data_IF_187398330186
#
_entry.id   IF_187398330186
#
_cell.length_a   1.000
_cell.length_b   1.000
_cell.length_c   1.000
_cell.angle_alpha   90.00
_cell.angle_beta   90.00
_cell.angle_gamma   90.00
#
_symmetry.space_group_name_H-M   'P 1'
#
loop_
_entity.id
_entity.type
_entity.pdbx_description
1 polymer ?
#
# COMPACT_ATOMS: atom_id res chain seq x y z
N UNK A 1 -30.87 -19.07 -48.36
CA UNK A 1 -31.19 -19.33 -47.11
C UNK A 1 -30.10 -19.18 -46.61
N UNK A 2 -29.46 -18.57 -45.86
CA UNK A 2 -29.10 -17.25 -44.89
C UNK A 2 -29.45 -18.06 -43.53
N UNK A 3 -28.27 -18.01 -43.02
CA UNK A 3 -27.57 -18.28 -41.42
C UNK A 3 -26.61 -17.80 -41.18
N UNK A 4 -25.65 -16.67 -42.16
CA UNK A 4 -24.66 -16.21 -41.78
C UNK A 4 -24.74 -15.39 -40.82
N UNK A 5 -25.67 -13.92 -40.93
CA UNK A 5 -25.61 -13.09 -40.18
C UNK A 5 -26.15 -13.25 -38.65
N UNK A 6 -26.96 -13.75 -38.53
CA UNK A 6 -27.25 -14.31 -36.94
C UNK A 6 -26.40 -14.46 -35.93
N UNK A 7 -25.65 -15.40 -36.55
CA UNK A 7 -24.98 -15.77 -35.19
C UNK A 7 -24.05 -15.56 -34.97
N UNK A 8 -23.11 -14.64 -35.84
CA UNK A 8 -22.31 -12.98 -35.63
C UNK A 8 -23.33 -12.19 -35.21
N UNK A 9 -24.38 -11.92 -34.97
CA UNK A 9 -25.10 -10.61 -34.39
C UNK A 9 -25.38 -11.34 -32.77
N UNK A 10 -25.99 -12.83 -32.11
CA UNK A 10 -25.91 -13.01 -30.51
C UNK A 10 -24.95 -13.30 -30.26
N UNK A 11 -23.53 -13.19 -31.30
CA UNK A 11 -22.08 -13.17 -30.66
C UNK A 11 -21.88 -11.73 -30.09
N UNK A 12 -22.24 -10.83 -31.14
CA UNK A 12 -22.19 -9.47 -30.98
C UNK A 12 -23.14 -8.99 -29.61
N UNK A 13 -24.27 -9.47 -29.28
CA UNK A 13 -25.53 -9.24 -28.22
C UNK A 13 -25.08 -9.42 -27.12
N UNK A 14 -23.45 -10.49 -26.92
CA UNK A 14 -23.19 -10.49 -25.25
C UNK A 14 -22.04 -9.68 -24.52
N UNK A 15 -22.35 -8.18 -25.47
CA UNK A 15 -21.82 -7.06 -24.88
C UNK A 15 -22.55 -6.81 -23.34
N UNK A 16 -22.21 -7.07 -22.53
CA UNK A 16 -23.13 -7.04 -21.45
C UNK A 16 -23.09 -5.57 -21.06
N UNK A 17 -24.11 -5.03 -20.87
CA UNK A 17 -24.09 -3.22 -20.70
C UNK A 17 -23.05 -3.44 -19.03
N UNK A 18 -22.33 -2.08 -20.05
CA UNK A 18 -21.19 -1.52 -18.91
C UNK A 18 -21.65 -1.13 -17.55
N UNK A 19 -20.89 -1.88 -16.32
CA UNK A 19 -21.42 -1.90 -14.85
C UNK A 19 -21.65 -0.11 -14.78
N UNK A 20 -22.55 0.35 -14.30
CA UNK A 20 -22.35 2.13 -13.80
C UNK A 20 -21.71 2.00 -12.39
N UNK A 21 -20.80 2.26 -11.90
CA UNK A 21 -20.79 2.69 -10.59
C UNK A 21 -21.75 3.21 -9.11
N UNK A 22 -22.74 4.09 -10.24
CA UNK A 22 -23.60 4.63 -9.54
C UNK A 22 -24.61 3.96 -9.15
N UNK A 23 -25.04 3.18 -9.79
CA UNK A 23 -26.22 1.53 -9.79
C UNK A 23 -25.44 0.77 -8.75
N UNK A 24 -24.22 0.92 -7.89
CA UNK A 24 -24.23 0.11 -6.80
C UNK A 24 -24.92 0.78 -5.62
N UNK A 25 -25.32 2.00 -5.29
CA UNK A 25 -25.79 2.77 -4.21
C UNK A 25 -24.89 3.05 -3.14
N UNK A 26 -23.62 3.08 -3.70
CA UNK A 26 -22.35 3.41 -2.81
C UNK A 26 -22.32 4.97 -2.35
N UNK A 27 -21.98 5.26 -1.48
CA UNK A 27 -21.91 6.93 -0.85
C UNK A 27 -20.99 6.81 -0.14
N UNK A 28 -19.79 8.56 -0.55
CA UNK A 28 -18.87 8.66 -0.19
C UNK A 28 -18.66 8.57 1.11
N UNK A 29 -19.80 8.58 2.29
CA UNK A 29 -19.72 8.76 4.10
C UNK A 29 -21.22 8.95 4.27
N UNK A 30 -21.35 9.09 5.48
CA UNK A 30 -23.22 9.57 5.99
C UNK A 30 -22.81 10.72 6.40
N UNK A 31 -24.00 11.13 6.45
CA UNK A 31 -24.22 12.82 6.33
C UNK A 31 -24.90 12.67 7.58
N UNK A 32 -24.74 13.41 8.64
CA UNK A 32 -25.31 14.12 9.65
C UNK A 32 -25.54 15.20 9.89
N UNK A 33 -25.95 15.86 8.66
CA UNK A 33 -26.54 17.53 8.44
C UNK A 33 -25.50 18.45 8.57
N UNK A 34 -24.56 18.60 9.91
CA UNK A 34 -23.64 19.08 10.17
C UNK A 34 -21.78 19.01 9.48
N UNK A 35 -21.77 17.69 9.23
CA UNK A 35 -20.97 16.77 9.45
C UNK A 35 -20.77 15.69 8.52
N UNK A 36 -19.85 15.43 7.36
CA UNK A 36 -20.09 14.55 6.56
C UNK A 36 -19.02 13.23 7.14
N UNK A 37 -19.74 12.19 7.72
CA UNK A 37 -19.01 10.89 7.59
C UNK A 37 -17.74 10.36 6.77
N UNK A 38 -17.09 11.04 6.37
CA UNK A 38 -16.22 10.06 5.03
C UNK A 38 -16.33 8.57 5.77
N UNK A 39 -16.09 7.91 4.73
CA UNK A 39 -15.77 6.23 4.53
C UNK A 39 -14.35 6.03 4.65
N UNK A 40 -13.76 7.34 3.42
CA UNK A 40 -12.16 6.77 3.05
C UNK A 40 -11.62 7.14 4.96
N UNK A 41 -12.35 8.16 6.08
CA UNK A 41 -11.55 8.52 7.24
C UNK A 41 -12.31 7.28 8.37
N UNK A 42 -13.12 6.87 8.15
CA UNK A 42 -13.55 5.49 8.67
C UNK A 42 -12.33 4.09 8.29
N UNK A 43 -12.04 3.95 7.07
CA UNK A 43 -11.02 3.37 6.48
C UNK A 43 -9.61 3.33 7.14
N UNK A 44 -9.28 4.70 6.60
CA UNK A 44 -7.87 4.96 7.60
C UNK A 44 -8.01 4.59 9.36
N UNK A 45 -8.91 5.12 9.60
CA UNK A 45 -9.32 4.48 11.03
C UNK A 45 -9.36 3.01 11.60
N UNK A 46 -10.07 2.18 10.39
CA UNK A 46 -9.92 0.85 10.66
C UNK A 46 -8.93 0.03 10.62
N UNK A 47 -8.34 0.77 9.80
CA UNK A 47 -6.56 0.44 9.64
C UNK A 47 -5.82 0.65 10.82
N UNK A 48 -5.58 1.58 11.09
CA UNK A 48 -4.79 1.99 12.19
C UNK A 48 -4.83 0.82 13.65
N UNK A 49 -6.63 0.74 13.43
CA UNK A 49 -7.06 0.60 15.32
C UNK A 49 -6.90 -1.47 14.66
N UNK A 50 -7.15 -1.86 13.56
CA UNK A 50 -6.46 -3.41 12.99
C UNK A 50 -4.73 -3.71 13.43
N UNK A 51 -4.01 -2.70 13.00
CA UNK A 51 -2.54 -2.73 12.90
C UNK A 51 -1.85 -2.63 14.49
N UNK A 52 -2.67 -1.45 15.12
CA UNK A 52 -2.36 -1.61 16.77
C UNK A 52 -2.75 -3.04 17.56
N UNK A 53 -3.97 -3.04 17.12
CA UNK A 53 -4.40 -4.23 17.82
C UNK A 53 -3.72 -6.04 17.45
N UNK A 54 -3.32 -5.74 16.09
CA UNK A 54 -2.55 -6.83 15.35
C UNK A 54 -0.77 -6.63 16.04
N UNK A 55 -0.45 -6.12 15.86
CA UNK A 55 0.82 -5.68 16.19
C UNK A 55 1.09 -5.65 18.04
N UNK A 56 -0.25 -5.33 18.58
CA UNK A 56 -0.01 -6.19 19.70
C UNK A 56 -0.20 -7.10 20.06
N UNK A 57 -0.54 -8.20 19.29
CA UNK A 57 -0.95 -9.59 19.76
C UNK A 57 1.11 -10.05 19.48
N UNK A 58 1.16 -9.28 18.44
CA UNK A 58 2.33 -10.09 17.82
C UNK A 58 3.45 -9.55 18.27
N UNK A 59 3.49 -8.42 19.53
CA UNK A 59 4.69 -8.11 20.51
C UNK A 59 4.00 -9.26 21.75
N UNK A 60 3.56 -9.97 22.05
CA UNK A 60 3.47 -11.33 22.99
C UNK A 60 4.15 -12.33 22.85
N UNK A 61 4.28 -12.33 21.59
CA UNK A 61 4.98 -13.55 21.11
C UNK A 61 6.61 -13.98 20.98
N UNK A 62 7.06 -15.32 21.73
CA UNK A 62 8.71 -15.04 21.77
C UNK A 62 9.30 -14.49 21.38
N UNK A 63 10.46 -13.36 21.03
CA UNK A 63 11.55 -12.86 20.48
C UNK A 63 10.57 -11.79 19.89
N UNK A 64 10.06 -11.02 20.29
CA UNK A 64 9.37 -9.48 20.01
C UNK A 64 10.47 -8.61 19.67
N UNK A 65 11.22 -7.64 19.02
CA UNK A 65 12.01 -7.09 18.85
C UNK A 65 11.45 -5.61 19.97
N UNK A 66 10.30 -5.30 20.19
CA UNK A 66 10.17 -4.25 21.12
C UNK A 66 8.97 -4.92 22.38
N UNK A 67 8.82 -4.05 23.12
CA UNK A 67 7.72 -3.67 24.40
C UNK A 67 6.54 -2.98 23.36
N UNK A 68 5.13 -3.25 24.15
CA UNK A 68 3.99 -2.60 24.08
C UNK A 68 4.11 -0.81 23.50
N UNK A 69 5.12 -0.37 24.91
CA UNK A 69 5.28 0.93 24.88
C UNK A 69 6.25 1.24 23.77
N UNK A 70 6.80 0.65 23.15
CA UNK A 70 7.71 1.04 21.88
C UNK A 70 6.50 1.57 20.25
N UNK A 71 5.66 0.76 20.46
CA UNK A 71 4.44 0.16 19.20
C UNK A 71 3.72 1.66 19.52
N UNK A 72 3.44 1.77 20.88
CA UNK A 72 2.52 3.39 20.91
C UNK A 72 3.51 4.44 20.73
N UNK A 73 4.67 4.38 21.07
CA UNK A 73 5.55 5.35 20.78
C UNK A 73 5.28 5.23 18.99
N UNK A 74 5.82 4.40 18.42
CA UNK A 74 5.81 4.38 16.97
C UNK A 74 4.37 4.56 16.83
N UNK A 75 3.51 4.43 16.69
CA UNK A 75 2.05 4.66 16.56
C UNK A 75 1.51 6.44 16.32
N UNK A 76 2.06 7.12 17.76
CA UNK A 76 2.10 8.68 17.92
C UNK A 76 3.15 9.30 16.82
N UNK A 77 4.67 8.97 16.91
CA UNK A 77 5.39 9.43 15.80
C UNK A 77 5.56 9.46 14.67
N UNK A 78 4.60 7.96 14.17
CA UNK A 78 4.60 7.83 12.36
C UNK A 78 3.44 8.18 12.08
N UNK A 79 2.62 8.63 13.12
CA UNK A 79 1.85 9.50 12.58
C UNK A 79 1.75 11.41 12.50
N UNK A 80 2.14 11.74 13.68
CA UNK A 80 3.53 12.65 13.12
C UNK A 80 4.50 12.78 12.08
N UNK A 81 4.74 11.97 11.63
CA UNK A 81 5.74 11.69 10.41
C UNK A 81 4.82 11.94 9.41
N UNK A 82 3.82 11.50 8.83
CA UNK A 82 3.04 11.15 7.79
C UNK A 82 2.61 12.41 7.85
N UNK A 83 2.37 12.98 9.24
CA UNK A 83 1.31 14.57 8.78
C UNK A 83 2.56 15.73 8.54
N UNK A 84 3.31 15.87 9.33
CA UNK A 84 4.90 16.63 9.25
C UNK A 84 5.07 16.77 8.01
N UNK A 85 5.91 14.95 7.55
CA UNK A 85 6.54 14.49 6.29
C UNK A 85 5.70 15.22 5.28
N UNK A 86 4.18 14.59 5.14
CA UNK A 86 3.64 14.55 3.91
C UNK A 86 3.50 16.27 3.37
N UNK A 87 3.04 17.07 5.01
CA UNK A 87 2.59 18.66 4.57
C UNK A 87 4.09 19.24 3.91
N UNK A 88 5.30 18.73 4.63
CA UNK A 88 6.46 19.52 4.35
C UNK A 88 7.13 19.43 2.79
N UNK A 89 6.45 17.84 2.77
CA UNK A 89 7.41 17.76 1.43
C UNK A 89 6.45 18.35 -0.10
N UNK A 90 4.91 18.21 0.48
CA UNK A 90 3.94 19.37 -0.01
C UNK A 90 4.03 20.75 -0.45
N UNK A 91 4.94 21.13 0.60
CA UNK A 91 5.14 22.62 0.40
C UNK A 91 6.97 22.67 -0.57
N UNK A 92 7.44 21.50 -0.22
CA UNK A 92 9.02 21.53 -0.53
C UNK A 92 8.77 21.25 -2.23
N UNK A 93 8.27 20.04 -2.28
CA UNK A 93 8.19 19.89 -4.28
C UNK A 93 6.96 20.11 -4.83
N UNK A 94 5.83 20.64 -4.64
CA UNK A 94 4.63 21.05 -5.49
C UNK A 94 4.46 22.38 -5.38
N UNK A 95 4.74 22.72 -3.87
CA UNK A 95 3.61 23.96 -3.52
C UNK A 95 4.98 25.32 -2.43
N UNK A 96 5.94 25.71 -3.38
CA UNK A 96 7.09 26.29 -2.61
C UNK A 96 6.87 27.59 -1.84
N UNK A 97 5.81 27.90 -2.25
CA UNK A 97 4.95 29.30 -1.61
C UNK A 97 4.28 29.34 -0.04
N UNK A 98 4.17 27.65 0.02
CA UNK A 98 3.84 27.77 1.16
C UNK A 98 4.56 27.62 2.51
N UNK A 99 5.86 27.96 2.44
CA UNK A 99 7.39 28.36 2.81
C UNK A 99 7.20 29.76 3.16
N UNK A 100 6.26 30.93 2.45
CA UNK A 100 6.30 31.97 2.83
C UNK A 100 4.98 32.49 4.18
N UNK A 101 4.59 31.35 4.25
CA UNK A 101 2.71 32.37 4.97
C UNK A 101 2.89 30.57 5.72
N UNK A 102 3.02 31.14 7.36
CA UNK A 102 3.09 30.29 8.31
C UNK A 102 1.68 29.68 8.21
N UNK A 103 1.00 30.45 7.84
CA UNK A 103 -0.58 29.83 8.60
C UNK A 103 -1.29 29.37 7.67
N UNK A 104 -0.81 29.06 6.14
CA UNK A 104 -0.96 28.45 4.97
C UNK A 104 -0.10 27.31 5.11
N UNK A 105 0.60 27.22 5.67
CA UNK A 105 1.70 26.10 5.95
C UNK A 105 1.18 24.61 7.02
N UNK A 106 0.64 25.08 7.82
CA UNK A 106 -0.51 24.19 8.73
C UNK A 106 -1.91 23.98 8.38
N UNK A 107 -1.88 24.57 7.40
CA UNK A 107 -3.86 24.42 7.27
C UNK A 107 -3.56 23.25 6.27
N UNK A 108 -3.70 22.08 7.37
CA UNK A 108 -4.06 20.89 6.54
C UNK A 108 -5.35 20.47 5.99
N UNK A 109 -6.00 21.18 6.15
CA UNK A 109 -7.87 21.14 5.74
C UNK A 109 -8.03 21.69 4.22
N UNK A 110 -7.24 22.16 4.23
CA UNK A 110 -7.49 22.87 2.28
C UNK A 110 -6.35 21.85 1.84
N UNK A 111 -5.91 20.30 1.86
CA UNK A 111 -5.58 19.65 1.23
C UNK A 111 -4.37 20.07 1.09
N UNK A 112 -3.33 19.12 -0.03
CA UNK A 112 -2.05 19.41 -0.15
C UNK A 112 -1.17 18.36 1.18
N UNK A 113 -0.68 17.30 0.53
CA UNK A 113 -0.35 16.00 1.37
C UNK A 113 0.76 15.64 0.32
N UNK A 114 1.87 15.40 0.44
CA UNK A 114 2.98 14.58 -0.39
C UNK A 114 3.07 13.01 0.42
N UNK A 115 2.72 12.24 -0.92
CA UNK A 115 3.10 10.45 -0.61
C UNK A 115 4.61 10.74 0.04
N UNK A 116 5.56 10.94 -0.94
CA UNK A 116 7.16 10.86 -0.45
C UNK A 116 7.40 11.63 0.78
N UNK A 117 6.77 12.75 0.56
CA UNK A 117 7.43 13.49 1.80
C UNK A 117 6.84 12.70 3.22
N UNK A 118 5.24 11.70 3.61
CA UNK A 118 5.25 10.91 4.15
C UNK A 118 5.72 10.19 4.87
N UNK A 119 5.96 8.85 3.83
CA UNK A 119 7.14 8.49 3.72
C UNK A 119 8.33 8.32 4.44
N UNK A 120 8.75 9.32 4.19
CA UNK A 120 10.58 9.77 4.80
C UNK A 120 10.65 10.46 6.50
N UNK A 121 8.60 10.83 6.98
CA UNK A 121 8.51 10.99 8.01
C UNK A 121 8.22 10.06 8.58
N UNK A 122 7.64 9.09 8.05
CA UNK A 122 7.32 7.63 9.06
C UNK A 122 8.67 6.74 9.03
N UNK A 123 9.42 6.51 7.68
CA UNK A 123 11.15 6.22 8.34
C UNK A 123 11.68 6.96 9.29
N UNK A 124 11.76 8.50 9.46
CA UNK A 124 12.66 8.88 10.40
C UNK A 124 12.09 8.34 11.83
N UNK A 125 10.75 8.86 11.86
CA UNK A 125 9.91 8.14 13.32
C UNK A 125 10.60 7.07 13.42
N UNK A 126 10.55 6.05 12.76
CA UNK A 126 10.71 4.92 13.40
C UNK A 126 12.10 4.43 13.31
N UNK A 127 13.04 5.39 12.59
CA UNK A 127 14.54 5.21 13.23
C UNK A 127 14.88 5.81 14.17
N UNK A 128 13.88 6.83 14.46
CA UNK A 128 13.76 7.99 15.91
C UNK A 128 13.63 6.99 17.00
N UNK A 129 12.62 5.94 17.07
CA UNK A 129 12.11 5.43 18.26
C UNK A 129 13.08 4.07 17.96
N UNK A 130 12.88 3.47 17.48
CA UNK A 130 13.95 2.46 17.31
C UNK A 130 15.64 2.99 17.92
N UNK A 131 16.44 3.64 17.92
CA UNK A 131 17.27 4.37 18.30
C UNK A 131 17.21 4.44 19.78
N UNK A 132 16.32 5.55 19.91
CA UNK A 132 15.83 5.92 21.64
C UNK A 132 15.56 4.59 22.44
N UNK A 133 15.20 3.42 21.41
CA UNK A 133 14.37 2.20 22.49
C UNK A 133 15.52 1.16 22.28
N UNK A 134 16.83 1.68 21.95
CA UNK A 134 17.87 0.79 21.45
C UNK A 134 17.26 -0.26 21.01
N UNK A 135 16.53 -0.45 20.54
CA UNK A 135 15.69 -1.55 19.36
C UNK A 135 16.29 -1.65 17.92
N UNK A 136 16.49 -3.46 17.72
CA UNK A 136 17.08 -3.33 16.18
C UNK A 136 15.80 -3.32 14.93
N UNK A 137 16.25 -1.85 14.68
CA UNK A 137 15.45 -1.57 13.31
C UNK A 137 14.86 -2.21 12.32
N UNK A 138 15.90 -2.98 11.66
CA UNK A 138 15.06 -3.97 10.78
C UNK A 138 14.68 -4.66 11.45
N UNK A 139 14.17 -5.49 12.60
CA UNK A 139 13.12 -6.41 13.46
C UNK A 139 12.05 -5.92 13.53
N UNK A 140 12.42 -4.28 13.94
CA UNK A 140 10.69 -3.27 14.11
C UNK A 140 10.19 -2.89 12.80
N UNK A 141 11.02 -2.85 11.65
CA UNK A 141 10.34 -2.91 10.23
C UNK A 141 9.78 -4.19 10.16
N UNK A 142 10.42 -5.32 10.30
CA UNK A 142 9.66 -6.46 10.32
C UNK A 142 7.95 -6.94 10.79
N UNK A 143 8.23 -6.02 12.15
CA UNK A 143 7.03 -6.53 12.72
C UNK A 143 6.25 -5.30 12.02
N UNK A 144 6.35 -3.49 11.66
CA UNK A 144 5.60 -3.05 10.74
C UNK A 144 4.87 -3.29 9.33
N UNK A 145 5.85 -4.10 8.77
CA UNK A 145 5.40 -4.18 7.45
C UNK A 145 4.11 -5.50 7.33
N UNK A 146 4.18 -6.30 8.50
CA UNK A 146 2.94 -7.07 8.81
C UNK A 146 1.69 -6.54 8.31
N UNK A 147 1.64 -5.44 9.54
CA UNK A 147 0.21 -4.84 9.30
C UNK A 147 0.13 -3.81 8.39
N UNK A 148 1.54 -3.14 7.81
CA UNK A 148 0.82 -2.22 6.73
C UNK A 148 -0.43 -2.97 5.74
N UNK A 149 -0.17 -3.75 4.84
CA UNK A 149 -1.14 -4.51 3.96
C UNK A 149 -2.70 -4.07 4.43
N UNK A 150 -3.08 -3.73 5.68
CA UNK A 150 -4.74 -3.75 6.04
C UNK A 150 -5.20 -2.49 6.20
N UNK A 151 -4.00 -1.45 5.81
CA UNK A 151 -4.38 0.19 5.65
C UNK A 151 -4.17 0.19 4.27
N UNK A 152 -3.50 -0.59 3.66
CA UNK A 152 -3.68 -0.69 1.92
C UNK A 152 -4.91 -1.13 1.42
N UNK A 153 -5.37 -2.29 2.23
CA UNK A 153 -6.96 -2.85 1.70
C UNK A 153 -8.22 -1.64 1.98
N UNK A 154 -7.88 -1.28 2.96
CA UNK A 154 -9.04 -0.41 3.28
C UNK A 154 -8.98 1.17 2.85
N UNK A 155 -7.96 1.29 2.42
CA UNK A 155 -7.76 2.78 1.72
C UNK A 155 -7.80 2.52 0.37
N UNK A 156 -7.71 1.65 -0.47
CA UNK A 156 -8.22 0.83 -1.17
C UNK A 156 -9.76 0.88 -1.95
N UNK A 157 -10.09 0.15 -1.14
CA UNK A 157 -11.68 -0.15 -0.95
C UNK A 157 -12.58 1.21 -0.87
N UNK A 158 -11.83 2.43 0.15
CA UNK A 158 -12.47 3.54 -0.19
C UNK A 158 -12.32 3.96 -1.04
N UNK A 159 -11.15 4.01 -1.70
CA UNK A 159 -11.28 4.82 -3.63
C UNK A 159 -12.10 4.30 -3.90
N UNK A 160 -12.57 3.11 -4.18
CA UNK A 160 -13.84 2.69 -5.03
C UNK A 160 -14.68 3.00 -4.35
N UNK A 161 -15.38 3.11 -2.87
CA UNK A 161 -16.30 3.98 -2.79
C UNK A 161 -16.60 5.01 -2.60
N UNK A 162 -15.33 6.06 -2.83
CA UNK A 162 -15.48 7.13 -3.68
C UNK A 162 -15.43 7.24 -4.89
N UNK A 163 -15.68 6.65 -5.80
CA UNK A 163 -15.07 5.98 -6.97
C UNK A 163 -14.11 7.06 -7.89
N UNK A 164 -13.07 6.69 -7.28
CA UNK A 164 -12.05 7.37 -7.43
C UNK A 164 -10.48 7.03 -7.92
N UNK A 165 -9.38 7.35 -8.30
CA UNK A 165 -8.30 6.42 -9.07
C UNK A 165 -8.63 5.16 -9.51
N UNK A 166 -9.41 5.10 -10.65
CA UNK A 166 -9.78 4.08 -11.30
C UNK A 166 -8.78 4.40 -12.79
N UNK A 167 -9.13 2.69 -13.05
CA UNK A 167 -7.88 2.64 -14.52
C UNK A 167 -8.50 3.04 -15.65
N UNK A 168 -7.35 2.70 -16.82
CA UNK A 168 -7.44 2.56 -18.15
C UNK A 168 -8.97 2.22 -18.68
N UNK A 169 -9.73 3.13 -20.24
CA UNK A 169 -10.83 2.26 -20.53
C UNK A 169 -10.44 0.80 -21.30
N UNK A 170 -11.31 0.28 -21.14
CA UNK A 170 -11.57 -1.35 -21.29
C UNK A 170 -12.86 -1.38 -21.85
N UNK A 171 -12.78 -3.37 -22.34
CA UNK A 171 -14.13 -3.41 -22.79
C UNK A 171 -13.75 -4.84 -21.66
N UNK A 172 -13.63 -5.44 -21.00
CA UNK A 172 -13.55 -6.45 -20.13
C UNK A 172 -15.05 -6.47 -19.49
N UNK A 173 -15.66 -7.72 -19.32
CA UNK A 173 -17.09 -7.96 -18.70
C UNK A 173 -17.06 -7.38 -17.13
N UNK A 174 -15.94 -6.80 -17.07
CA UNK A 174 -16.36 -6.64 -15.03
C UNK A 174 -15.76 -4.73 -15.52
N UNK A 175 -15.39 -4.20 -16.47
CA UNK A 175 -15.48 -2.88 -16.53
C UNK A 175 -16.34 -1.75 -15.62
N UNK A 176 -16.09 -0.70 -15.24
CA UNK A 176 -16.97 -0.01 -14.66
C UNK A 176 -16.91 1.30 -15.44
N UNK A 177 -18.56 2.16 -15.55
CA UNK A 177 -18.54 3.47 -15.72
C UNK A 177 -18.21 4.33 -14.96
N UNK A 178 -17.47 5.07 -14.44
CA UNK A 178 -17.38 6.02 -13.03
C UNK A 178 -17.70 6.91 -13.64
N UNK A 179 -18.18 8.12 -12.06
CA UNK A 179 -19.49 9.78 -12.36
C UNK A 179 -18.25 10.79 -12.87
N UNK A 180 -16.93 10.16 -12.54
CA UNK A 180 -16.13 11.65 -13.14
C UNK A 180 -15.11 11.10 -13.53
N UNK A 181 -15.19 9.87 -14.71
CA UNK A 181 -14.19 9.39 -15.44
C UNK A 181 -14.64 9.26 -17.25
N UNK A 182 -15.65 9.93 -16.87
CA UNK A 182 -16.25 10.30 -18.48
C UNK A 182 -17.10 9.17 -18.87
N UNK A 183 -17.56 8.80 -19.88
CA UNK A 183 -18.59 7.72 -20.70
C UNK A 183 -18.51 6.54 -20.77
N UNK A 184 -16.66 6.44 -20.53
CA UNK A 184 -16.04 5.36 -21.10
C UNK A 184 -16.02 4.19 -20.07
N UNK A 185 -16.19 2.90 -19.70
CA UNK A 185 -15.74 2.16 -18.99
C UNK A 185 -14.45 1.67 -18.82
N UNK A 186 -14.21 1.80 -18.05
CA UNK A 186 -12.42 1.41 -17.52
C UNK A 186 -12.35 0.11 -16.23
N UNK A 187 -11.27 -0.50 -16.29
CA UNK A 187 -10.64 -0.98 -15.04
C UNK A 187 -11.45 -0.17 -13.54
N UNK A 188 -11.54 -1.30 -12.73
CA UNK A 188 -11.84 -0.98 -11.58
C UNK A 188 -9.97 -1.22 -10.65
N UNK A 189 -9.57 -0.43 -10.90
CA UNK A 189 -7.85 -1.01 -10.68
C UNK A 189 -7.96 -0.86 -9.22
N UNK A 190 -8.98 0.18 -8.28
CA UNK A 190 -8.71 0.22 -6.78
C UNK A 190 -8.94 -1.06 -6.23
N UNK A 191 -9.40 -1.74 -7.20
CA UNK A 191 -10.32 -3.46 -6.65
C UNK A 191 -9.10 -4.34 -6.76
N UNK A 192 -8.22 -3.95 -7.94
CA UNK A 192 -6.85 -4.80 -8.23
C UNK A 192 -5.82 -4.40 -7.30
N UNK A 193 -5.76 -2.99 -7.04
CA UNK A 193 -4.54 -2.81 -5.40
C UNK A 193 -5.16 -3.23 -3.92
N UNK A 194 -6.12 -3.59 -4.02
CA UNK A 194 -7.27 -3.88 -3.07
C UNK A 194 -6.90 -5.48 -2.92
N UNK A 195 -6.52 -6.17 -3.82
CA UNK A 195 -7.08 -7.80 -4.00
C UNK A 195 -5.21 -7.81 -3.70
N UNK A 196 -4.40 -7.00 -4.37
CA UNK A 196 -2.23 -7.39 -4.56
C UNK A 196 -2.48 -6.67 -3.35
N UNK A 197 -2.08 -5.57 -3.30
CA UNK A 197 -1.66 -4.68 -1.90
C UNK A 197 -2.16 -4.65 -1.02
N UNK A 198 -3.10 -5.16 -0.75
CA UNK A 198 -3.73 -5.39 0.26
C UNK A 198 -4.15 -7.05 0.69
N UNK A 199 -5.45 -7.65 -0.14
CA UNK A 199 -5.79 -8.92 0.54
C UNK A 199 -4.66 -9.78 0.55
N UNK A 200 -4.47 -10.03 -0.55
CA UNK A 200 -2.61 -11.16 -0.70
C UNK A 200 -1.91 -11.07 0.03
N UNK A 201 -1.65 -10.02 -0.29
CA UNK A 201 0.07 -9.61 0.91
C UNK A 201 -0.19 -9.75 2.48
N UNK A 202 -1.78 -9.00 3.12
CA UNK A 202 -2.32 -9.64 4.50
C UNK A 202 -2.42 -11.45 4.55
N UNK A 203 -2.70 -12.20 3.35
CA UNK A 203 -2.52 -13.65 3.69
C UNK A 203 -1.08 -14.12 3.74
N UNK A 204 -0.21 -13.35 2.77
CA UNK A 204 0.94 -14.07 2.98
C UNK A 204 1.75 -13.21 4.08
N UNK A 205 1.55 -12.12 4.37
CA UNK A 205 2.28 -12.01 5.87
C UNK A 205 1.63 -12.90 7.16
N UNK A 206 0.53 -12.54 7.36
CA UNK A 206 0.05 -14.02 8.22
C UNK A 206 0.52 -15.31 8.34
N UNK A 207 0.62 -15.52 6.99
CA UNK A 207 0.96 -16.80 7.38
C UNK A 207 2.70 -17.10 7.22
N UNK A 208 3.49 -16.47 6.97
CA UNK A 208 4.87 -16.00 7.56
C UNK A 208 5.06 -15.74 8.83
N UNK A 209 4.07 -14.58 9.03
CA UNK A 209 4.21 -14.47 11.07
C UNK A 209 3.89 -15.30 11.71
N UNK A 210 2.75 -16.42 11.25
CA UNK A 210 2.06 -16.92 12.56
C UNK A 210 2.25 -18.80 12.33
N UNK A 211 2.53 -19.05 11.12
CA UNK A 211 2.38 -20.40 10.47
C UNK A 211 3.76 -20.66 10.41
N UNK A 212 4.55 -19.62 10.58
CA UNK A 212 6.06 -20.25 10.26
C UNK A 212 7.57 -19.51 11.38
N UNK A 213 9.07 -19.63 10.69
CA UNK A 213 9.41 -19.25 11.71
C UNK A 213 10.54 -18.14 11.05
N UNK A 214 9.58 -16.88 10.12
CA UNK A 214 10.12 -16.21 9.32
C UNK A 214 10.40 -14.78 10.37
N UNK A 215 9.91 -14.84 11.53
CA UNK A 215 9.72 -13.88 12.39
C UNK A 215 11.10 -13.99 13.38
N UNK A 216 11.80 -14.90 13.14
CA UNK A 216 12.82 -15.04 13.86
C UNK A 216 13.76 -14.74 13.22
N UNK A 217 13.83 -14.46 11.41
CA UNK A 217 14.94 -13.91 10.64
C UNK A 217 15.26 -12.47 10.13
N UNK A 218 15.42 -11.71 10.99
CA UNK A 218 15.73 -10.18 10.92
C UNK A 218 15.88 -10.01 9.20
N UNK A 219 14.95 -9.09 8.69
CA UNK A 219 15.08 -8.72 7.17
C UNK A 219 13.98 -9.41 6.35
N UNK A 220 13.92 -10.47 6.71
CA UNK A 220 12.92 -11.26 5.91
C UNK A 220 11.40 -11.00 5.54
N UNK A 221 10.85 -10.43 6.59
CA UNK A 221 9.54 -10.27 6.60
C UNK A 221 8.94 -8.38 5.96
N UNK A 222 10.34 -8.08 6.31
CA UNK A 222 10.47 -5.86 5.48
C UNK A 222 10.61 -6.55 4.22
N UNK A 223 11.33 -7.22 3.93
CA UNK A 223 11.89 -7.83 2.62
C UNK A 223 10.91 -8.74 1.57
N UNK A 224 10.20 -9.79 2.22
CA UNK A 224 9.02 -10.05 1.19
C UNK A 224 7.85 -9.04 1.16
N UNK A 225 7.43 -7.91 2.21
CA UNK A 225 6.42 -7.46 2.00
C UNK A 225 7.10 -6.16 1.01
N UNK A 226 8.33 -5.50 1.35
CA UNK A 226 8.68 -4.21 0.07
C UNK A 226 8.82 -4.88 -1.36
N UNK A 227 9.17 -6.12 -1.85
CA UNK A 227 9.06 -7.06 -2.99
C UNK A 227 7.04 -6.97 -3.17
N UNK A 228 6.64 -7.76 -2.22
CA UNK A 228 5.54 -8.13 -2.87
C UNK A 228 4.39 -7.13 -2.90
N UNK A 229 4.41 -5.66 -2.26
CA UNK A 229 3.63 -4.77 -2.63
C UNK A 229 4.51 -4.06 -3.73
N UNK A 230 5.48 -3.40 -4.02
CA UNK A 230 6.17 -3.04 -5.29
C UNK A 230 5.77 -3.87 -6.56
N UNK A 231 6.13 -5.39 -6.25
CA UNK A 231 5.09 -6.61 -7.26
C UNK A 231 4.15 -6.58 -7.68
N UNK A 232 2.98 -6.64 -6.70
CA UNK A 232 1.55 -6.08 -6.80
C UNK A 232 1.35 -4.82 -7.62
N UNK A 233 2.22 -3.75 -7.11
CA UNK A 233 1.63 -2.36 -8.01
C UNK A 233 2.32 -2.25 -9.32
N UNK A 234 3.42 -3.09 -9.66
CA UNK A 234 4.28 -3.10 -10.85
C UNK A 234 3.09 -3.73 -11.86
N UNK A 235 2.07 -4.80 -11.51
CA UNK A 235 1.19 -5.53 -11.83
C UNK A 235 -0.03 -4.30 -12.12
N UNK A 236 -1.00 -4.08 -11.11
CA UNK A 236 -1.81 -2.84 -11.51
C UNK A 236 -2.10 -1.75 -12.56
N UNK A 237 -0.63 -1.40 -12.42
CA UNK A 237 -0.01 -0.38 -12.92
C UNK A 237 0.10 -0.32 -14.42
N UNK A 238 -0.20 -1.76 -15.14
CA UNK A 238 -0.31 -2.05 -16.41
C UNK A 238 -2.44 -1.67 -16.73
N UNK A 239 -2.89 -1.89 -15.61
CA UNK A 239 -4.36 -1.33 -15.67
C UNK A 239 -4.66 0.05 -15.26
N UNK A 240 -3.93 0.79 -15.45
CA UNK A 240 -3.83 2.23 -14.77
C UNK A 240 -3.71 3.46 -15.95
N UNK A 241 -4.69 4.64 -15.99
CA UNK A 241 -4.04 5.09 -17.09
C UNK A 241 -2.40 6.14 -16.20
N UNK A 242 -1.74 5.99 -17.17
CA UNK A 242 -0.55 7.03 -16.35
C UNK A 242 -1.04 8.59 -16.76
N UNK A 243 -0.12 9.37 -15.73
CA UNK A 243 -0.11 10.86 -15.49
C UNK A 243 -0.34 11.14 -16.79
N UNK A 244 -1.03 12.34 -17.54
CA UNK A 244 -1.03 12.79 -18.85
C UNK A 244 0.27 13.17 -19.42
N UNK A 245 1.30 13.65 -18.57
CA UNK A 245 1.91 14.34 -18.49
C UNK A 245 3.45 13.17 -18.69
N UNK A 246 3.14 12.43 -18.07
CA UNK A 246 4.60 11.00 -18.32
C UNK A 246 3.74 9.91 -19.33
N UNK A 247 2.55 10.26 -19.99
CA UNK A 247 1.79 9.24 -21.19
C UNK A 247 3.19 8.85 -21.97
N UNK A 248 3.83 9.83 -22.56
CA UNK A 248 4.66 9.94 -23.82
C UNK A 248 5.86 8.93 -23.50
N UNK A 249 6.81 8.85 -21.97
CA UNK A 249 7.55 8.14 -21.10
C UNK A 249 7.00 6.97 -21.16
N UNK A 250 5.83 6.96 -21.33
CA UNK A 250 5.27 5.85 -21.03
C UNK A 250 5.23 4.90 -21.93
N UNK A 251 5.40 5.44 -23.17
CA UNK A 251 4.90 5.06 -24.65
C UNK A 251 6.73 4.56 -25.53
N UNK A 252 7.98 5.48 -25.28
CA UNK A 252 8.96 5.42 -25.39
C UNK A 252 9.73 3.99 -24.82
N UNK A 253 9.48 4.06 -23.27
CA UNK A 253 10.38 2.99 -22.07
C UNK A 253 9.38 1.73 -22.80
N UNK A 254 7.87 1.67 -22.84
CA UNK A 254 7.07 0.62 -22.72
C UNK A 254 6.39 0.46 -21.18
N UNK A 255 6.80 1.23 -20.17
CA UNK A 255 6.83 1.12 -18.49
C UNK A 255 6.06 2.32 -18.44
N UNK A 256 5.43 2.75 -17.50
CA UNK A 256 5.09 3.75 -16.36
C UNK A 256 6.05 4.29 -15.43
N UNK A 257 6.05 5.51 -15.13
CA UNK A 257 6.76 6.16 -14.04
C UNK A 257 7.01 5.03 -12.78
N UNK A 258 5.39 4.71 -11.99
CA UNK A 258 5.24 3.96 -11.59
C UNK A 258 5.54 2.42 -11.44
N UNK A 259 5.84 2.08 -12.99
CA UNK A 259 6.46 0.80 -13.15
C UNK A 259 8.00 0.83 -13.01
N UNK A 260 8.57 2.02 -13.14
CA UNK A 260 10.22 2.01 -13.27
C UNK A 260 10.42 2.30 -11.49
N UNK A 261 9.61 3.04 -10.79
CA UNK A 261 9.86 2.99 -9.24
C UNK A 261 9.65 2.15 -8.56
N UNK A 262 8.72 1.02 -9.26
CA UNK A 262 8.58 -0.51 -8.15
C UNK A 262 9.91 -1.30 -8.50
N UNK A 263 10.71 -1.28 -9.78
CA UNK A 263 11.81 -2.41 -10.17
C UNK A 263 12.55 -2.13 -9.12
N UNK A 264 13.39 -0.90 -8.28
CA UNK A 264 14.34 -0.59 -7.70
C UNK A 264 13.64 -0.94 -6.07
N UNK A 265 12.52 -1.05 -5.86
CA UNK A 265 12.07 -2.00 -4.35
C UNK A 265 11.73 -2.99 -4.48
N UNK A 266 11.44 -4.17 -6.07
CA UNK A 266 11.41 -5.00 -6.07
C UNK A 266 12.79 -5.59 -6.18
N UNK A 267 13.91 -5.60 -6.12
CA UNK A 267 15.24 -5.94 -6.11
C UNK A 267 15.96 -5.54 -4.63
N UNK A 268 15.38 -4.29 -4.27
CA UNK A 268 15.61 -4.04 -2.84
C UNK A 268 15.36 -4.86 -1.70
N UNK A 269 13.88 -5.28 -1.70
CA UNK A 269 13.14 -6.49 -1.02
C UNK A 269 13.38 -7.65 -1.08
N UNK A 270 13.84 -8.22 -2.47
CA UNK A 270 14.37 -9.71 -2.82
C UNK A 270 15.81 -9.34 -2.35
N UNK A 271 16.37 -8.66 -2.61
CA UNK A 271 17.90 -8.57 -1.78
C UNK A 271 18.08 -9.26 -0.52
N UNK A 272 17.26 -8.15 0.26
CA UNK A 272 17.06 -7.85 1.88
C UNK A 272 16.25 -9.30 2.52
N UNK A 273 15.14 -9.80 2.05
CA UNK A 273 14.83 -11.09 1.83
C UNK A 273 15.94 -12.40 2.09
N UNK A 274 16.39 -12.54 0.62
CA UNK A 274 17.57 -13.79 0.22
C UNK A 274 18.82 -13.32 1.45
N UNK A 275 19.32 -12.23 1.90
CA UNK A 275 20.23 -11.93 2.63
C UNK A 275 19.68 -12.60 4.18
N UNK A 276 18.41 -12.16 4.69
CA UNK A 276 18.05 -12.77 6.15
C UNK A 276 17.77 -14.34 5.83
N UNK A 277 17.65 -14.86 4.70
CA UNK A 277 17.63 -16.63 4.67
C UNK A 277 18.84 -16.99 4.65
N UNK A 278 20.05 -16.23 4.39
CA UNK A 278 21.17 -17.43 4.49
C UNK A 278 21.56 -16.54 5.71
N UNK A 279 21.23 -16.11 7.02
CA UNK A 279 21.23 -15.89 8.14
C UNK A 279 20.59 -16.89 8.93
N UNK A 280 21.53 -17.20 10.25
CA UNK A 280 20.72 -18.04 10.80
C UNK A 280 19.80 -17.25 11.76
N UNK A 281 18.57 -18.11 12.52
CA UNK A 281 17.70 -17.69 12.62
C UNK A 281 17.88 -17.23 13.70
N UNK A 282 17.44 -16.35 14.62
CA UNK A 282 17.80 -15.64 15.82
C UNK A 282 17.69 -17.08 16.93
N UNK A 283 18.58 -17.03 18.00
CA UNK A 283 18.21 -18.50 18.47
C UNK A 283 19.06 -19.90 18.26
N UNK A 284 18.99 -20.11 17.31
CA UNK A 284 19.95 -20.90 16.92
C UNK A 284 21.08 -20.73 16.64
N UNK A 285 22.48 -21.57 17.51
CA UNK A 285 23.72 -21.13 17.61
C UNK A 285 23.75 -22.00 16.48
N UNK A 286 24.94 -21.31 15.76
CA UNK A 286 25.65 -21.66 14.67
C UNK A 286 26.17 -22.84 14.65
N UNK A 287 26.23 -24.24 14.08
CA UNK A 287 26.76 -25.31 14.13
C UNK A 287 28.03 -24.79 13.69
N UNK A 288 29.18 -24.53 14.47
CA UNK A 288 30.36 -24.61 14.47
C UNK A 288 30.46 -25.48 13.89
N UNK A 289 31.53 -25.43 12.53
CA UNK A 289 32.14 -27.00 11.88
C UNK A 289 32.87 -27.70 12.60
N UNK A 290 32.61 -29.49 13.47
CA UNK A 290 33.70 -29.86 14.02
C UNK A 290 35.14 -29.84 13.22
N UNK A 291 35.88 -29.14 14.53
CA UNK A 291 37.35 -29.17 13.60
C UNK A 291 37.81 -30.98 13.52
N UNK A 292 38.35 -30.88 12.20
CA UNK A 292 38.66 -32.61 12.68
C UNK A 292 40.01 -32.87 13.30
N UNK A 293 39.76 -33.66 14.09
CA UNK A 293 40.93 -34.78 14.82
C UNK A 293 41.78 -34.98 13.92
N UNK A 294 43.05 -34.05 14.24
CA UNK A 294 44.13 -34.18 13.49
C UNK A 294 45.12 -35.69 14.04
#
# INVERSE_FOLDING_TARGET
>A
MGTGPFVLSLLAATASEPIYWENLGLRPGIDLGFFTLRFYSLAYLAGIVMAYWHLSRMLKQPGAPMAQRHAEDLFFWCTLGVILGGRIGYATFYEPELWSDPTALISLWNGGMSFHGGVMGVLLAITWVSWRGKLNFIRVCDYIAVNVPFGMLFGRLANFVNGELWGRPTDVPWAMVFPRAGPLARHPSQLYEAALEGALMIVIMLVLFWMTRARYRPGLLVGVFTAGIAAGRFTVEFFREPDAQLAEFARETGLSMGQWLTIPLIVIGLGVAIWALTRPAIGQKASRPAADPA
#
